data_IF_940391791013
#
_entry.id   IF_940391791013
#
_cell.length_a   1.000
_cell.length_b   1.000
_cell.length_c   1.000
_cell.angle_alpha   90.00
_cell.angle_beta   90.00
_cell.angle_gamma   90.00
#
_symmetry.space_group_name_H-M   'P 1'
#
loop_
_entity.id
_entity.type
_entity.pdbx_description
1 polymer ?
#
# COMPACT_ATOMS: atom_id res chain seq x y z
N UNK A 1 2.39 46.29 59.29
CA UNK A 1 2.01 45.68 57.82
C UNK A 1 2.83 45.74 56.72
N UNK A 2 4.31 46.39 57.21
CA UNK A 2 4.88 45.98 56.07
C UNK A 2 5.70 44.71 55.95
N UNK A 3 6.24 43.70 57.16
CA UNK A 3 6.78 43.20 56.88
C UNK A 3 6.09 41.54 56.86
N UNK A 4 4.80 41.83 57.33
CA UNK A 4 4.03 40.66 56.62
C UNK A 4 3.88 40.25 55.30
N UNK A 5 4.01 41.28 54.56
CA UNK A 5 3.79 41.47 53.27
C UNK A 5 5.45 41.19 52.16
N UNK A 6 6.31 40.99 53.52
CA UNK A 6 7.59 40.18 52.86
C UNK A 6 7.99 38.51 52.75
N UNK A 7 7.40 38.24 53.90
CA UNK A 7 6.95 36.93 53.88
C UNK A 7 6.09 36.35 53.25
N UNK A 8 5.49 37.09 52.85
CA UNK A 8 4.04 36.51 52.16
C UNK A 8 5.04 36.34 50.30
N UNK A 9 5.48 37.37 50.36
CA UNK A 9 6.24 37.40 48.76
C UNK A 9 7.95 36.27 48.83
N UNK A 10 8.59 36.07 49.49
CA UNK A 10 9.44 35.28 49.50
C UNK A 10 8.72 33.42 49.98
N UNK A 11 7.94 33.69 50.47
CA UNK A 11 6.88 32.42 50.55
C UNK A 11 6.64 31.65 48.76
N UNK A 12 5.85 32.85 48.16
CA UNK A 12 5.17 32.58 47.08
C UNK A 12 6.37 32.56 46.03
N UNK A 13 7.28 33.02 45.73
CA UNK A 13 8.67 32.67 45.13
C UNK A 13 9.94 31.82 45.55
N UNK A 14 9.29 30.94 46.29
CA UNK A 14 9.75 29.41 47.11
C UNK A 14 9.32 28.57 46.40
N UNK A 15 7.61 28.94 46.27
CA UNK A 15 6.84 28.00 45.34
C UNK A 15 6.60 27.76 44.22
N UNK A 16 7.76 28.47 43.24
CA UNK A 16 7.87 28.51 41.72
C UNK A 16 8.86 27.81 41.12
N UNK A 17 9.63 27.37 42.11
CA UNK A 17 11.40 26.91 42.15
C UNK A 17 10.95 25.18 41.96
N UNK A 18 9.84 24.17 42.31
CA UNK A 18 9.95 22.95 42.56
C UNK A 18 8.92 22.46 41.43
N UNK A 19 9.22 22.42 40.03
CA UNK A 19 8.33 22.30 39.09
C UNK A 19 8.67 22.12 37.96
N UNK A 20 10.21 22.29 38.05
CA UNK A 20 11.07 21.82 37.01
C UNK A 20 11.92 20.21 37.25
N UNK A 21 10.88 19.25 37.64
CA UNK A 21 11.06 17.54 37.48
C UNK A 21 12.42 17.42 36.20
N UNK A 22 13.05 17.09 36.83
CA UNK A 22 14.10 16.32 35.35
C UNK A 22 13.34 15.77 34.33
N UNK A 23 13.49 16.30 33.18
CA UNK A 23 12.59 14.46 32.26
C UNK A 23 13.88 13.75 32.47
N UNK A 24 13.77 12.56 33.15
CA UNK A 24 14.88 11.93 33.15
C UNK A 24 14.77 11.67 31.48
N UNK A 25 16.33 11.09 31.16
CA UNK A 25 16.41 11.19 29.99
C UNK A 25 15.62 9.58 30.28
N UNK A 26 14.82 9.44 28.91
CA UNK A 26 13.63 8.50 28.61
C UNK A 26 14.64 6.88 27.96
N UNK A 27 14.52 6.23 29.16
CA UNK A 27 15.53 4.67 28.83
C UNK A 27 15.15 4.20 27.54
N UNK A 28 15.82 4.08 26.92
CA UNK A 28 15.67 3.42 25.39
C UNK A 28 14.97 2.34 25.03
N UNK A 29 13.57 2.60 25.19
CA UNK A 29 12.69 1.48 25.44
C UNK A 29 13.51 0.29 23.79
N UNK A 30 13.60 0.62 23.31
CA UNK A 30 13.88 -0.06 21.72
C UNK A 30 15.58 -1.03 22.25
N UNK A 31 16.28 0.15 22.92
CA UNK A 31 17.68 -0.47 23.10
C UNK A 31 17.70 -2.02 23.35
N UNK A 32 18.30 -3.02 22.97
CA UNK A 32 18.26 -4.38 22.77
C UNK A 32 17.18 -5.26 22.50
N UNK A 33 16.20 -4.47 21.69
CA UNK A 33 15.15 -4.96 21.78
C UNK A 33 15.04 -5.67 19.95
N UNK A 34 14.22 -6.66 19.86
CA UNK A 34 13.93 -6.73 18.88
C UNK A 34 12.77 -6.66 18.14
N UNK A 35 12.21 -5.78 17.03
CA UNK A 35 10.87 -5.77 16.56
C UNK A 35 10.78 -6.69 15.32
N UNK A 36 9.69 -7.15 15.71
CA UNK A 36 8.66 -8.41 14.62
C UNK A 36 8.49 -7.17 13.71
N UNK A 37 8.60 -7.43 12.26
CA UNK A 37 7.80 -6.80 11.08
C UNK A 37 7.17 -7.97 10.37
N UNK A 38 5.72 -8.01 10.29
CA UNK A 38 4.95 -8.84 9.57
C UNK A 38 4.97 -8.44 7.85
N UNK A 39 5.32 -9.21 7.31
CA UNK A 39 5.04 -8.51 5.88
C UNK A 39 3.83 -9.64 5.47
N UNK A 40 2.68 -8.65 4.98
CA UNK A 40 1.50 -9.20 4.61
C UNK A 40 1.66 -9.99 2.82
N UNK A 41 2.57 -9.27 2.23
CA UNK A 41 3.31 -9.76 1.16
C UNK A 41 3.70 -11.21 0.68
N UNK A 42 3.88 -11.92 0.05
CA UNK A 42 5.34 -13.22 -0.68
C UNK A 42 6.49 -12.32 -0.66
N UNK A 43 7.50 -12.99 -0.74
CA UNK A 43 8.88 -12.28 -0.36
C UNK A 43 8.94 -12.62 -2.05
N UNK A 44 9.95 -11.90 -2.43
CA UNK A 44 10.36 -11.43 -4.06
C UNK A 44 9.62 -10.61 -4.90
N UNK A 45 8.59 -10.09 -4.46
CA UNK A 45 7.88 -9.44 -5.25
C UNK A 45 7.58 -7.88 -4.75
N UNK A 46 7.47 -6.77 -5.94
CA UNK A 46 7.73 -5.10 -5.32
C UNK A 46 7.44 -4.99 -3.86
N UNK A 47 6.42 -5.20 -3.21
CA UNK A 47 6.09 -4.99 -1.93
C UNK A 47 7.41 -5.13 -0.42
N UNK A 48 8.15 -6.49 -1.34
CA UNK A 48 9.41 -7.05 -0.24
C UNK A 48 10.37 -6.53 -0.55
N UNK A 49 10.46 -5.71 -2.11
CA UNK A 49 11.66 -4.97 -2.29
C UNK A 49 11.57 -3.82 -1.82
N UNK A 50 10.48 -2.48 -1.13
CA UNK A 50 9.99 -1.29 -1.01
C UNK A 50 10.12 -1.85 0.68
N UNK A 51 10.05 -2.77 1.68
CA UNK A 51 10.02 -2.81 2.65
C UNK A 51 11.68 -3.21 3.06
N UNK A 52 12.29 -4.10 2.24
CA UNK A 52 13.68 -4.17 2.20
C UNK A 52 14.80 -3.21 2.26
N UNK A 53 14.37 -2.07 1.50
CA UNK A 53 14.61 -0.87 1.49
C UNK A 53 14.47 0.02 2.44
N UNK A 54 13.10 -0.20 2.99
CA UNK A 54 13.16 0.60 4.35
C UNK A 54 13.73 0.11 5.58
N UNK A 55 13.67 -1.57 5.91
CA UNK A 55 14.19 -1.65 6.88
C UNK A 55 15.79 -1.94 7.13
N UNK A 56 16.12 -2.11 5.69
CA UNK A 56 18.25 -1.29 5.95
C UNK A 56 18.35 0.06 6.60
N UNK A 57 17.19 1.21 6.55
CA UNK A 57 17.52 2.22 7.37
C UNK A 57 16.60 2.61 8.74
N UNK A 58 15.34 2.47 8.61
CA UNK A 58 14.42 2.40 10.31
C UNK A 58 15.14 2.49 11.54
N UNK A 59 16.09 0.96 11.28
CA UNK A 59 16.96 1.40 12.53
C UNK A 59 17.43 2.06 13.39
N UNK A 60 18.31 2.89 12.71
CA UNK A 60 19.11 4.18 12.66
C UNK A 60 18.24 5.28 13.19
N UNK A 61 17.42 5.04 13.07
CA UNK A 61 16.42 6.31 13.49
C UNK A 61 15.49 6.02 14.39
N UNK A 62 15.48 4.92 14.85
CA UNK A 62 15.03 4.91 16.32
C UNK A 62 16.35 4.17 17.30
N UNK A 63 15.70 5.07 18.70
CA UNK A 63 16.61 5.09 19.93
C UNK A 63 16.72 3.51 20.22
N UNK A 64 18.02 3.49 20.11
CA UNK A 64 18.43 2.54 20.57
C UNK A 64 18.88 1.18 19.38
N UNK A 65 18.70 1.71 18.29
CA UNK A 65 18.85 0.79 17.24
C UNK A 65 18.29 -0.60 17.03
N UNK A 66 17.49 -0.77 17.37
CA UNK A 66 16.79 -2.13 17.21
C UNK A 66 16.86 -2.83 16.40
N UNK A 67 17.26 -4.23 16.43
CA UNK A 67 17.28 -5.09 15.54
C UNK A 67 15.96 -5.28 14.38
N UNK A 68 15.44 -5.29 13.38
CA UNK A 68 14.12 -5.70 13.17
C UNK A 68 13.90 -7.16 12.23
N UNK A 69 13.49 -7.82 12.35
CA UNK A 69 13.08 -9.04 11.77
C UNK A 69 11.91 -9.35 11.08
N UNK A 70 12.12 -9.61 10.00
CA UNK A 70 11.04 -9.67 8.68
C UNK A 70 10.33 -11.26 9.08
N UNK A 71 8.94 -11.14 9.19
CA UNK A 71 8.12 -12.53 9.37
C UNK A 71 7.22 -12.72 7.96
N UNK A 72 7.18 -13.23 7.48
CA UNK A 72 6.23 -13.43 6.49
C UNK A 72 5.12 -13.82 6.63
N UNK A 73 3.58 -13.00 6.28
CA UNK A 73 2.39 -13.92 6.48
C UNK A 73 1.26 -13.45 5.34
N UNK A 74 1.82 -14.04 4.24
CA UNK A 74 0.47 -13.50 3.12
C UNK A 74 -0.69 -14.70 3.28
N UNK A 75 -1.42 -14.48 2.69
CA UNK A 75 -2.95 -14.95 2.82
C UNK A 75 -4.34 -14.08 2.64
N UNK A 76 -5.12 -14.27 1.86
CA UNK A 76 -6.16 -13.72 2.08
C UNK A 76 -6.39 -12.07 1.87
N UNK A 77 -5.83 -11.70 0.74
CA UNK A 77 -5.14 -10.62 0.21
C UNK A 77 -4.58 -9.45 1.24
N UNK A 78 -3.52 -10.07 2.48
CA UNK A 78 -3.18 -9.50 3.45
C UNK A 78 -4.16 -9.50 4.72
N UNK A 79 -5.40 -9.75 4.70
CA UNK A 79 -6.43 -9.99 5.73
C UNK A 79 -5.94 -10.90 6.64
N UNK A 80 -5.06 -11.80 6.47
CA UNK A 80 -4.18 -12.61 7.89
C UNK A 80 -3.50 -11.59 8.66
N UNK A 81 -3.06 -10.96 7.82
CA UNK A 81 -1.86 -9.83 8.48
C UNK A 81 -2.16 -8.97 9.55
N UNK A 82 -3.19 -8.53 8.35
CA UNK A 82 -4.28 -7.33 9.01
C UNK A 82 -5.01 -7.75 10.19
N UNK A 83 -5.39 -8.82 10.55
CA UNK A 83 -6.54 -9.64 11.52
C UNK A 83 -5.13 -9.57 12.86
N UNK A 84 -4.12 -10.65 12.43
CA UNK A 84 -3.14 -10.89 13.47
C UNK A 84 -2.22 -9.55 13.91
N UNK A 85 -2.46 -8.76 13.47
CA UNK A 85 -1.50 -6.92 13.86
C UNK A 85 -2.22 -6.25 15.06
N UNK A 86 -3.83 -6.82 14.73
CA UNK A 86 -5.20 -5.50 15.18
C UNK A 86 -5.16 -6.35 16.93
N UNK A 87 -4.72 -7.53 16.79
CA UNK A 87 -5.00 -8.72 17.95
C UNK A 87 -3.93 -8.31 18.88
N UNK A 88 -2.41 -8.19 18.13
CA UNK A 88 -1.10 -8.65 18.86
C UNK A 88 -0.91 -7.71 19.93
N UNK A 89 0.20 -7.56 20.71
CA UNK A 89 0.34 -6.83 22.09
C UNK A 89 0.94 -5.20 21.85
N UNK A 90 -0.22 -4.41 21.97
CA UNK A 90 0.35 -2.84 21.74
C UNK A 90 1.38 -2.71 22.85
N UNK A 91 3.10 -3.00 22.12
CA UNK A 91 3.88 -2.58 23.44
C UNK A 91 4.78 -1.90 22.15
N UNK A 92 4.42 -1.74 20.69
CA UNK A 92 5.44 -1.46 20.24
C UNK A 92 6.41 -2.14 19.71
N UNK A 93 6.67 -3.15 19.79
CA UNK A 93 7.73 -4.38 19.06
C UNK A 93 6.79 -5.24 17.95
N UNK A 94 5.53 -4.56 17.39
CA UNK A 94 5.67 -5.20 16.56
C UNK A 94 4.82 -4.23 15.44
N UNK A 95 5.05 -4.50 13.97
CA UNK A 95 4.98 -3.32 12.84
C UNK A 95 4.65 -4.41 11.78
N UNK A 96 3.31 -4.25 11.61
CA UNK A 96 2.69 -4.74 9.86
C UNK A 96 2.87 -4.06 9.12
N UNK A 97 3.51 -4.39 7.52
CA UNK A 97 3.85 -4.05 6.30
C UNK A 97 2.54 -4.74 5.88
N UNK A 98 1.33 -3.92 5.65
CA UNK A 98 0.56 -3.93 5.14
C UNK A 98 0.50 -4.41 3.51
N UNK A 99 -0.66 -4.71 2.26
CA UNK A 99 -1.05 -4.82 1.35
C UNK A 99 -1.63 -3.18 1.25
N UNK A 100 -1.82 -2.96 -0.38
CA UNK A 100 -2.99 -1.99 -0.24
C UNK A 100 -4.23 -2.96 -0.48
N UNK A 101 -4.47 -3.57 0.02
CA UNK A 101 -5.80 -4.64 0.25
C UNK A 101 -6.05 -3.82 2.08
N UNK A 102 -5.72 -3.59 2.83
CA UNK A 102 -5.52 -3.33 3.95
C UNK A 102 -7.01 -2.86 4.35
N UNK A 103 -7.13 -0.98 3.89
CA UNK A 103 -7.81 0.04 3.70
C UNK A 103 -9.55 -0.77 2.83
N UNK A 104 -8.87 -0.92 2.00
CA UNK A 104 -10.24 -1.36 0.72
C UNK A 104 -10.99 -2.78 1.41
N UNK A 105 -10.49 -3.51 1.68
CA UNK A 105 -10.94 -4.95 2.47
C UNK A 105 -12.26 -4.20 3.79
N UNK A 106 -11.50 -3.40 4.76
CA UNK A 106 -12.57 -2.74 5.92
C UNK A 106 -13.41 -2.18 5.14
N UNK A 107 -13.36 -1.46 4.59
CA UNK A 107 -14.46 -0.41 3.57
C UNK A 107 -15.34 -1.05 2.84
N UNK A 108 -15.15 -1.87 2.31
CA UNK A 108 -16.07 -3.22 1.88
C UNK A 108 -16.40 -4.12 2.32
N UNK A 109 -16.54 -4.00 3.45
CA UNK A 109 -16.73 -4.97 4.51
C UNK A 109 -16.83 -6.45 3.84
N UNK A 110 -15.44 -6.60 3.47
CA UNK A 110 -15.22 -8.42 2.82
C UNK A 110 -15.22 -9.13 4.01
N UNK A 111 -15.63 -10.14 3.84
CA UNK A 111 -15.77 -11.16 4.63
C UNK A 111 -14.12 -11.95 5.19
N UNK A 112 -14.42 -12.42 6.71
CA UNK A 112 -12.93 -12.36 7.51
C UNK A 112 -12.15 -10.99 7.80
N UNK A 113 -12.32 -9.94 7.48
CA UNK A 113 -12.18 -8.37 8.16
C UNK A 113 -12.23 -8.51 9.56
N UNK A 114 -11.62 -8.81 10.35
CA UNK A 114 -11.82 -9.03 12.11
C UNK A 114 -10.85 -7.64 12.35
N UNK A 115 -10.71 -6.83 11.86
CA UNK A 115 -9.84 -5.38 12.38
C UNK A 115 -10.57 -4.23 11.96
N UNK A 116 -10.61 -3.21 12.84
CA UNK A 116 -10.69 -1.45 12.36
C UNK A 116 -9.72 -0.63 12.17
N UNK A 117 -10.06 -0.50 10.69
CA UNK A 117 -9.29 0.96 10.66
C UNK A 117 -9.00 2.06 11.07
N UNK A 118 -10.34 2.29 11.56
CA UNK A 118 -10.21 3.60 12.42
C UNK A 118 -9.47 3.35 13.74
N UNK A 119 -9.07 2.50 13.94
CA UNK A 119 -8.58 1.87 15.53
C UNK A 119 -6.86 1.66 15.22
N UNK A 120 -6.45 1.10 14.00
CA UNK A 120 -5.24 0.79 13.75
C UNK A 120 -4.23 2.53 14.00
N UNK A 121 -3.11 1.96 14.68
CA UNK A 121 -2.28 3.26 14.77
C UNK A 121 -1.28 3.42 12.93
N UNK A 122 -1.30 4.07 12.39
CA UNK A 122 -0.72 4.43 11.41
C UNK A 122 1.17 5.58 11.57
N UNK A 123 1.94 4.75 11.06
CA UNK A 123 3.26 5.14 11.25
C UNK A 123 3.45 6.03 9.60
N UNK A 124 2.65 5.55 8.45
CA UNK A 124 2.91 6.24 7.42
C UNK A 124 3.14 5.28 6.40
N UNK A 125 2.90 5.68 4.85
CA UNK A 125 2.94 4.39 4.07
C UNK A 125 4.05 5.18 3.00
N UNK A 126 5.24 4.39 2.02
CA UNK A 126 6.42 4.90 1.50
C UNK A 126 6.05 5.22 -0.13
N UNK A 127 4.88 5.00 -0.22
CA UNK A 127 3.99 5.34 -1.70
C UNK A 127 2.61 6.10 -1.45
N UNK A 128 2.22 7.02 -2.09
CA UNK A 128 1.27 7.10 -2.38
C UNK A 128 0.99 8.03 -4.00
N UNK A 129 1.88 7.73 -4.40
CA UNK A 129 2.07 7.76 -6.26
C UNK A 129 2.05 6.34 -6.93
N UNK A 130 1.05 6.37 -7.98
CA UNK A 130 0.86 4.53 -7.97
C UNK A 130 0.16 4.58 -9.81
N UNK A 131 1.11 3.98 -10.10
CA UNK A 131 1.14 3.66 -11.80
C UNK A 131 0.44 1.83 -11.76
N UNK A 132 -0.73 1.56 -12.27
CA UNK A 132 -0.60 0.00 -12.99
C UNK A 132 -0.91 0.44 -14.87
N UNK A 133 -0.33 -1.28 -15.11
CA UNK A 133 -0.37 -1.18 -16.68
C UNK A 133 -1.19 -2.36 -16.58
N UNK A 134 -1.75 -2.84 -17.45
CA UNK A 134 -2.71 -4.11 -18.42
C UNK A 134 -2.09 -4.56 -19.30
N UNK A 135 -1.27 -5.68 -19.68
CA UNK A 135 -0.81 -6.19 -21.00
C UNK A 135 -1.20 -7.82 -21.24
N UNK A 136 -1.27 -8.00 -22.64
CA UNK A 136 -1.42 -9.06 -22.85
C UNK A 136 -0.13 -10.24 -23.47
N UNK A 137 -0.10 -10.98 -23.53
CA UNK A 137 1.01 -11.77 -24.36
C UNK A 137 1.02 -11.53 -25.64
N UNK A 138 1.69 -11.08 -26.63
CA UNK A 138 2.28 -10.66 -28.08
C UNK A 138 1.51 -11.88 -28.97
N UNK A 139 2.23 -12.84 -29.06
CA UNK A 139 1.19 -14.37 -29.92
C UNK A 139 -0.27 -14.22 -29.78
N UNK A 140 -0.81 -13.21 -28.94
CA UNK A 140 -2.10 -13.53 -29.54
C UNK A 140 -2.19 -12.33 -30.00
N UNK A 141 -1.73 -11.75 -30.77
CA UNK A 141 -1.94 -10.80 -31.79
C UNK A 141 -2.96 -9.57 -31.48
N UNK A 142 -3.26 -9.23 -29.81
CA UNK A 142 -3.97 -8.42 -28.94
C UNK A 142 -3.77 -7.25 -29.58
N UNK A 143 -3.27 -6.46 -30.51
CA UNK A 143 -2.42 -5.14 -30.26
C UNK A 143 -3.25 -3.72 -30.10
N UNK A 144 -4.42 -4.11 -30.44
CA UNK A 144 -5.60 -3.02 -30.55
C UNK A 144 -6.74 -3.42 -29.40
N UNK A 145 -7.67 -1.81 -29.03
CA UNK A 145 -8.42 -1.91 -27.64
C UNK A 145 -9.64 -3.41 -28.64
N UNK A 146 -9.99 -2.83 -29.76
CA UNK A 146 -11.05 -3.65 -30.37
C UNK A 146 -11.01 -5.19 -30.62
N UNK A 147 -9.54 -5.58 -30.78
CA UNK A 147 -9.09 -7.08 -30.61
C UNK A 147 -9.26 -7.58 -29.62
N UNK A 148 -8.66 -6.68 -28.55
CA UNK A 148 -8.84 -6.95 -27.59
C UNK A 148 -10.06 -7.44 -26.54
N UNK A 149 -11.07 -6.50 -26.68
CA UNK A 149 -12.93 -6.73 -27.06
C UNK A 149 -13.10 -7.97 -27.64
N UNK A 150 -12.93 -8.30 -28.86
CA UNK A 150 -13.30 -9.62 -29.63
C UNK A 150 -12.86 -10.85 -29.05
N UNK A 151 -11.82 -10.65 -28.65
CA UNK A 151 -11.44 -11.92 -27.51
C UNK A 151 -11.78 -12.59 -26.66
N UNK A 152 -12.49 -13.87 -26.54
CA UNK A 152 -13.04 -14.41 -25.58
C UNK A 152 -12.19 -15.31 -24.55
N UNK A 153 -12.51 -15.10 -23.55
CA UNK A 153 -11.93 -16.48 -22.20
C UNK A 153 -10.65 -15.64 -22.01
N UNK A 154 -10.09 -14.70 -21.96
CA UNK A 154 -9.11 -14.40 -22.16
C UNK A 154 -8.56 -14.93 -19.75
N UNK A 155 -7.29 -15.38 -20.08
CA UNK A 155 -7.32 -16.00 -18.63
C UNK A 155 -6.01 -14.94 -17.98
N UNK A 156 -6.57 -13.91 -17.07
CA UNK A 156 -6.09 -13.08 -16.18
C UNK A 156 -5.30 -13.31 -15.01
N UNK A 157 -3.35 -13.67 -14.57
CA UNK A 157 -2.89 -13.99 -13.70
C UNK A 157 -2.93 -12.59 -12.95
N UNK A 158 -3.14 -13.58 -11.91
CA UNK A 158 -3.06 -12.62 -10.57
C UNK A 158 -3.23 -13.42 -8.85
N UNK A 159 -2.77 -12.99 -7.90
CA UNK A 159 -2.10 -13.66 -6.48
C UNK A 159 -3.65 -14.34 -5.82
N UNK A 160 -3.94 -13.68 -5.12
CA UNK A 160 -5.28 -14.40 -4.71
C UNK A 160 -6.24 -13.86 -4.61
N UNK A 161 -7.86 -14.16 -4.65
CA UNK A 161 -8.91 -13.62 -4.56
C UNK A 161 -8.73 -11.94 -3.04
N UNK A 162 -9.15 -11.01 -3.70
CA UNK A 162 -9.07 -9.80 -2.84
C UNK A 162 -7.35 -8.98 -2.80
N UNK A 163 -6.60 -9.76 -3.43
CA UNK A 163 -5.00 -9.05 -3.42
C UNK A 163 -5.10 -7.96 -4.14
N UNK A 164 -4.26 -6.80 -4.48
CA UNK A 164 -4.11 -6.01 -5.17
C UNK A 164 -4.01 -6.09 -6.24
N UNK A 165 -3.58 -7.62 -7.30
CA UNK A 165 -3.28 -7.76 -8.88
C UNK A 165 -4.50 -8.53 -9.19
N UNK A 166 -5.40 -8.95 -8.34
CA UNK A 166 -5.97 -9.78 -8.91
C UNK A 166 -7.75 -8.57 -9.14
N UNK A 167 -7.55 -7.61 -8.13
CA UNK A 167 -8.68 -6.46 -7.99
C UNK A 167 -8.46 -5.50 -9.39
N UNK A 168 -7.15 -5.26 -9.28
CA UNK A 168 -6.85 -4.16 -10.79
C UNK A 168 -7.14 -5.39 -11.96
N UNK A 169 -6.64 -6.11 -12.06
CA UNK A 169 -7.35 -7.12 -13.16
C UNK A 169 -8.34 -7.29 -13.72
N UNK A 170 -9.48 -7.20 -12.50
CA UNK A 170 -10.79 -7.10 -12.51
C UNK A 170 -11.06 -5.73 -13.11
N UNK A 171 -10.70 -4.87 -12.64
CA UNK A 171 -11.18 -3.37 -12.98
C UNK A 171 -10.74 -3.28 -14.35
N UNK A 172 -9.37 -3.84 -14.53
CA UNK A 172 -9.10 -3.20 -16.08
C UNK A 172 -9.93 -3.98 -17.27
N UNK A 173 -10.09 -5.29 -16.89
CA UNK A 173 -10.99 -6.45 -17.77
C UNK A 173 -12.26 -5.87 -18.06
N UNK A 174 -12.89 -5.57 -16.36
CA UNK A 174 -14.34 -4.58 -16.30
C UNK A 174 -14.31 -2.94 -17.66
N UNK A 175 -13.56 -2.40 -17.42
CA UNK A 175 -13.51 -1.24 -18.20
C UNK A 175 -13.39 -1.51 -19.66
N UNK A 176 -12.02 -2.53 -19.71
CA UNK A 176 -11.98 -2.65 -21.04
C UNK A 176 -12.74 -3.65 -21.69
N UNK A 177 -13.84 -3.53 -21.38
CA UNK A 177 -14.83 -4.35 -21.97
C UNK A 177 -14.78 -6.15 -22.38
N UNK A 178 -13.62 -6.60 -21.34
CA UNK A 178 -13.12 -7.91 -22.18
C UNK A 178 -14.49 -8.70 -21.68
N UNK A 179 -14.58 -9.46 -23.16
CA UNK A 179 -15.67 -10.80 -23.02
C UNK A 179 -15.11 -12.02 -22.61
N UNK A 180 -15.67 -12.52 -21.44
CA UNK A 180 -16.07 -13.56 -20.71
C UNK A 180 -14.21 -13.80 -20.38
N UNK A 181 -13.75 -12.61 -19.49
CA UNK A 181 -12.41 -13.33 -19.09
C UNK A 181 -12.58 -14.26 -17.66
N UNK A 182 -11.62 -15.11 -17.82
CA UNK A 182 -11.14 -15.82 -16.40
C UNK A 182 -9.50 -15.46 -15.75
N UNK A 183 -10.10 -15.71 -14.34
CA UNK A 183 -9.21 -15.01 -13.23
C UNK A 183 -8.27 -16.32 -12.85
N UNK A 184 -7.28 -16.39 -12.78
CA UNK A 184 -6.09 -17.40 -12.67
C UNK A 184 -5.28 -16.76 -11.37
N UNK A 185 -5.72 -17.59 -10.17
CA UNK A 185 -5.04 -17.43 -8.96
C UNK A 185 -3.91 -17.98 -8.74
N UNK A 186 -3.73 -17.98 -7.16
CA UNK A 186 -2.25 -18.91 -6.71
C UNK A 186 -1.20 -18.56 -6.97
N UNK A 187 -0.44 -17.85 -7.58
CA UNK A 187 0.71 -17.23 -8.23
C UNK A 187 1.13 -16.42 -6.97
N UNK A 188 2.67 -15.88 -6.99
CA UNK A 188 3.26 -14.96 -6.68
C UNK A 188 3.41 -14.28 -7.37
N UNK A 189 4.06 -12.10 -7.03
CA UNK A 189 3.91 -11.64 -8.64
C UNK A 189 5.13 -12.29 -9.65
N UNK A 190 5.88 -13.11 -8.85
CA UNK A 190 7.24 -13.49 -9.96
C UNK A 190 6.73 -14.35 -10.62
N UNK A 191 5.92 -15.12 -10.20
CA UNK A 191 5.56 -16.91 -10.74
C UNK A 191 4.30 -16.33 -11.91
N UNK A 192 3.37 -15.31 -11.63
CA UNK A 192 2.48 -14.73 -12.83
C UNK A 192 3.38 -14.27 -13.77
N UNK A 193 4.47 -13.88 -13.89
CA UNK A 193 5.41 -13.70 -14.78
C UNK A 193 5.68 -14.50 -15.78
N UNK A 194 6.25 -15.80 -15.24
CA UNK A 194 6.69 -17.29 -15.82
C UNK A 194 5.31 -17.77 -16.45
N UNK A 195 4.17 -17.81 -15.79
CA UNK A 195 2.87 -18.39 -16.06
C UNK A 195 2.88 -17.73 -17.33
N UNK A 196 2.32 -16.27 -17.72
CA UNK A 196 2.26 -15.58 -19.07
C UNK A 196 3.76 -16.17 -20.00
N UNK A 197 4.77 -16.07 -19.60
CA UNK A 197 5.98 -16.50 -20.75
C UNK A 197 5.67 -17.62 -20.98
N UNK A 198 5.37 -18.92 -20.35
CA UNK A 198 4.29 -20.30 -20.25
C UNK A 198 3.19 -20.44 -21.08
N UNK A 199 2.45 -19.38 -21.28
CA UNK A 199 1.40 -19.66 -21.73
C UNK A 199 0.41 -20.16 -20.69
N UNK A 200 0.54 -20.06 -19.88
CA UNK A 200 -0.10 -20.63 -18.83
C UNK A 200 -1.38 -19.64 -18.30
N UNK A 201 -1.16 -18.33 -18.61
CA UNK A 201 -1.97 -16.99 -18.32
C UNK A 201 -1.63 -16.18 -19.64
N UNK A 202 -2.91 -15.18 -19.90
CA UNK A 202 -2.81 -15.00 -21.45
C UNK A 202 -2.30 -12.95 -21.17
N UNK A 203 -2.91 -12.48 -20.00
CA UNK A 203 -2.67 -11.36 -19.57
C UNK A 203 -2.41 -10.63 -18.20
N UNK A 204 -2.10 -9.79 -17.85
CA UNK A 204 -1.59 -9.55 -16.06
C UNK A 204 -2.07 -8.41 -16.21
N UNK A 205 -2.38 -7.30 -14.53
CA UNK A 205 -1.71 -6.36 -14.38
C UNK A 205 -1.00 -5.96 -13.35
N UNK A 206 -0.14 -4.96 -13.43
CA UNK A 206 0.76 -5.49 -12.48
C UNK A 206 1.44 -3.38 -12.34
N UNK A 207 1.95 -3.35 -11.03
CA UNK A 207 2.75 -1.71 -10.99
C UNK A 207 3.40 -1.28 -11.56
N UNK A 208 3.65 -0.71 -12.58
CA UNK A 208 4.85 -0.24 -13.34
C UNK A 208 6.37 -0.63 -13.12
N UNK A 209 6.64 -0.71 -11.28
CA UNK A 209 7.63 -0.79 -10.93
C UNK A 209 8.18 -2.18 -11.25
N UNK A 210 7.04 -3.07 -11.42
CA UNK A 210 7.42 -4.66 -11.42
C UNK A 210 7.49 -4.80 -12.73
N UNK A 211 7.24 -4.17 -13.57
CA UNK A 211 8.19 -3.98 -15.41
C UNK A 211 9.47 -3.79 -15.08
N UNK A 212 9.78 -3.10 -14.66
CA UNK A 212 10.85 -2.35 -14.64
C UNK A 212 12.31 -3.01 -14.05
N UNK A 213 11.47 -3.64 -12.29
CA UNK A 213 12.71 -4.68 -11.85
C UNK A 213 12.51 -5.78 -12.61
N UNK A 214 12.09 -6.56 -12.65
CA UNK A 214 11.76 -7.82 -12.94
C UNK A 214 11.84 -8.49 -14.37
N UNK A 215 11.11 -7.63 -15.28
CA UNK A 215 11.03 -7.63 -17.21
C UNK A 215 11.05 -6.09 -17.51
N UNK A 216 12.28 -5.75 -17.41
CA UNK A 216 12.53 -4.16 -18.54
C UNK A 216 12.65 -4.71 -19.61
N UNK A 217 12.86 -6.04 -20.25
CA UNK A 217 12.96 -6.44 -21.89
C UNK A 217 11.51 -6.17 -22.46
N UNK A 218 10.32 -6.08 -21.46
CA UNK A 218 9.27 -5.88 -22.24
C UNK A 218 9.03 -4.69 -22.82
N UNK A 219 10.00 -3.40 -22.23
CA UNK A 219 9.84 -2.23 -22.58
C UNK A 219 10.57 -2.21 -24.06
N UNK A 220 11.35 -3.10 -24.27
CA UNK A 220 12.46 -2.97 -26.03
C UNK A 220 11.50 -3.07 -26.73
N UNK A 221 12.18 -2.58 -27.76
CA UNK A 221 11.77 -2.89 -29.49
C UNK A 221 11.49 -4.56 -29.70
N UNK A 222 10.61 -4.71 -30.38
CA UNK A 222 10.36 -6.36 -29.93
C UNK A 222 9.75 -7.35 -28.83
N UNK A 223 9.28 -6.32 -28.00
CA UNK A 223 8.85 -6.25 -26.79
C UNK A 223 7.90 -8.13 -27.24
N UNK A 224 7.64 -9.11 -26.00
CA UNK A 224 6.76 -10.53 -26.22
C UNK A 224 5.02 -10.07 -25.34
N UNK A 225 4.87 -8.80 -25.26
CA UNK A 225 3.90 -8.55 -24.86
C UNK A 225 3.21 -6.98 -25.18
N UNK A 226 1.91 -7.05 -25.31
CA UNK A 226 1.21 -5.84 -25.99
C UNK A 226 0.90 -4.86 -24.11
N UNK A 227 1.06 -3.85 -24.48
CA UNK A 227 0.59 -2.81 -23.40
C UNK A 227 -0.59 -2.00 -23.55
N UNK A 228 -2.12 -2.10 -23.36
CA UNK A 228 -3.22 -2.02 -23.39
C UNK A 228 -3.78 -0.31 -23.05
N UNK A 229 -3.80 -0.15 -21.46
CA UNK A 229 -3.97 0.85 -20.63
C UNK A 229 -3.23 0.82 -19.49
N UNK A 230 -3.25 2.16 -19.05
CA UNK A 230 -2.67 2.02 -17.72
C UNK A 230 -3.52 2.59 -16.38
N UNK A 231 -3.51 2.83 -15.26
CA UNK A 231 -4.34 3.19 -14.30
C UNK A 231 -3.23 4.28 -13.72
N UNK A 232 -3.66 5.40 -13.31
CA UNK A 232 -2.61 6.80 -12.90
C UNK A 232 -3.64 6.94 -11.30
N UNK A 233 -2.62 7.38 -10.41
CA UNK A 233 -3.29 7.71 -9.06
C UNK A 233 -1.97 8.48 -8.29
N UNK A 234 -2.41 9.96 -8.45
CA UNK A 234 -3.46 11.02 -8.51
C UNK A 234 -3.77 10.75 -10.46
N UNK A 235 -5.04 10.97 -10.12
CA UNK A 235 -5.15 11.30 -11.86
C UNK A 235 -4.35 12.14 -12.44
N UNK A 236 -4.20 12.24 -13.78
CA UNK A 236 -3.08 13.41 -14.21
C UNK A 236 -1.46 13.11 -13.94
N UNK A 237 -0.90 12.36 -13.38
CA UNK A 237 0.36 11.97 -12.80
C UNK A 237 0.72 10.59 -13.86
N UNK A 238 1.21 11.50 -14.74
CA UNK A 238 1.28 10.67 -15.91
C UNK A 238 2.66 10.41 -16.02
N UNK A 239 2.70 8.88 -16.09
CA UNK A 239 4.39 8.09 -15.93
C UNK A 239 4.71 8.30 -16.99
N UNK A 240 6.16 8.46 -16.99
CA UNK A 240 7.03 8.98 -18.09
C UNK A 240 7.28 7.68 -19.23
N UNK A 241 7.21 6.76 -18.70
CA UNK A 241 7.50 5.60 -20.05
C UNK A 241 5.91 5.00 -20.40
N UNK A 242 4.85 5.18 -19.67
CA UNK A 242 3.75 4.96 -19.94
C UNK A 242 2.69 5.54 -20.24
N UNK A 243 3.22 6.98 -20.27
CA UNK A 243 1.81 8.12 -20.11
C UNK A 243 1.11 8.07 -21.69
N UNK A 244 1.71 7.30 -22.59
CA UNK A 244 0.94 7.45 -24.63
C UNK A 244 0.33 6.36 -24.00
N UNK A 245 0.00 5.21 -23.27
CA UNK A 245 -1.09 4.71 -23.06
C UNK A 245 -2.05 5.14 -22.19
N UNK A 246 -3.56 4.92 -23.32
CA UNK A 246 -4.88 5.82 -22.66
C UNK A 246 -4.82 5.22 -20.94
N UNK A 247 -5.31 6.11 -20.22
CA UNK A 247 -5.73 6.19 -19.21
C UNK A 247 -7.23 4.90 -19.22
N UNK A 248 -7.24 4.39 -18.27
CA UNK A 248 -8.10 3.50 -18.03
C UNK A 248 -9.53 4.04 -17.51
N UNK A 249 -9.73 5.19 -17.02
CA UNK A 249 -11.17 5.71 -16.84
C UNK A 249 -11.75 6.04 -18.29
N UNK A 250 -10.81 6.79 -19.02
CA UNK A 250 -11.39 6.93 -20.53
C UNK A 250 -11.97 5.99 -21.15
N UNK A 251 -12.09 4.62 -20.91
CA UNK A 251 -13.06 4.11 -20.84
C UNK A 251 -14.15 3.66 -19.99
N UNK A 252 -14.90 4.02 -18.80
CA UNK A 252 -15.87 4.44 -18.25
C UNK A 252 -16.74 5.20 -19.17
N UNK A 253 -17.95 4.78 -18.70
CA UNK A 253 -19.21 4.46 -19.62
C UNK A 253 -20.20 5.63 -19.02
N UNK A 254 -20.26 5.32 -17.49
CA UNK A 254 -21.04 5.42 -16.73
C UNK A 254 -20.49 6.73 -15.51
N UNK A 255 -21.94 7.12 -14.60
CA UNK A 255 -21.47 7.95 -13.77
C UNK A 255 -20.59 7.14 -12.55
N UNK A 256 -21.23 5.75 -12.46
CA UNK A 256 -21.13 4.85 -11.56
C UNK A 256 -19.49 4.54 -12.12
N UNK A 257 -19.27 4.37 -12.91
CA UNK A 257 -17.78 3.36 -13.42
C UNK A 257 -17.00 5.59 -13.10
N UNK A 258 -17.36 6.11 -13.15
CA UNK A 258 -16.36 7.66 -12.72
C UNK A 258 -15.93 7.36 -11.07
N UNK A 259 -17.69 7.31 -10.59
CA UNK A 259 -17.38 7.18 -8.85
C UNK A 259 -15.96 6.73 -8.41
N UNK A 260 -16.42 4.82 -8.86
CA UNK A 260 -15.50 3.71 -8.81
C UNK A 260 -14.05 4.36 -8.81
N UNK A 261 -13.67 4.75 -9.69
CA UNK A 261 -12.28 5.20 -10.14
C UNK A 261 -11.95 6.62 -9.21
N UNK A 262 -12.71 7.44 -9.00
CA UNK A 262 -12.16 8.25 -8.42
C UNK A 262 -12.11 7.19 -6.57
N UNK A 263 -13.39 6.60 -5.85
CA UNK A 263 -12.65 5.70 -5.06
C UNK A 263 -12.17 5.00 -5.26
N UNK A 264 -11.43 4.28 -6.10
CA UNK A 264 -9.88 3.36 -6.59
C UNK A 264 -9.03 4.32 -6.20
N UNK A 265 -8.75 5.60 -6.76
CA UNK A 265 -7.53 6.23 -6.70
C UNK A 265 -7.31 7.02 -5.17
N UNK A 266 -8.61 7.01 -4.40
CA UNK A 266 -8.23 7.29 -2.97
C UNK A 266 -7.54 6.38 -2.37
N UNK A 267 -8.08 5.46 -2.20
CA UNK A 267 -7.83 4.02 -1.77
C UNK A 267 -6.21 3.59 -2.25
N UNK A 268 -5.89 3.79 -3.35
CA UNK A 268 -4.74 3.29 -3.94
C UNK A 268 -3.61 4.74 -3.20
N UNK A 269 -3.75 6.07 -3.54
CA UNK A 269 -2.93 6.68 -2.70
C UNK A 269 -3.08 6.49 -1.35
N UNK A 270 -3.78 5.73 -0.78
CA UNK A 270 -3.26 5.59 0.71
C UNK A 270 -2.05 4.38 0.89
N UNK A 271 -1.54 3.77 -0.48
CA UNK A 271 -1.10 2.90 -0.70
C UNK A 271 -0.76 1.62 -0.23
N UNK A 272 0.21 1.04 0.53
CA UNK A 272 0.81 0.01 1.78
C UNK A 272 1.11 0.66 2.87
N UNK A 273 0.29 1.03 3.79
CA UNK A 273 0.13 1.77 4.93
C UNK A 273 0.95 0.31 5.87
N UNK A 274 1.80 1.57 6.61
CA UNK A 274 2.36 0.64 8.02
C UNK A 274 1.96 0.84 9.11
N UNK A 275 1.87 -0.52 10.03
CA UNK A 275 0.09 -0.20 10.91
C UNK A 275 1.32 -0.60 12.22
N UNK A 276 0.95 -0.52 13.22
CA UNK A 276 1.13 -0.75 14.95
C UNK A 276 -0.73 -1.37 15.71
N UNK A 277 0.12 -2.38 16.67
CA UNK A 277 -1.24 -2.81 17.38
C UNK A 277 -1.97 -1.45 17.84
N UNK A 278 -3.66 -1.38 18.00
CA UNK A 278 -4.04 -0.24 18.73
C UNK A 278 -3.92 -0.61 20.01
N UNK A 279 -3.43 1.22 20.71
CA UNK A 279 -4.02 1.01 22.24
C UNK A 279 -2.24 0.76 22.40
N UNK A 280 -1.46 0.62 21.72
CA UNK A 280 0.11 0.76 21.94
C UNK A 280 0.85 2.58 22.52
N UNK A 281 1.56 2.58 23.62
CA UNK A 281 1.84 3.57 24.15
C UNK A 281 1.96 4.69 23.30
N UNK A 282 1.96 5.99 23.72
CA UNK A 282 1.84 7.05 22.79
C UNK A 282 3.50 7.39 22.61
N UNK A 283 4.21 7.26 23.74
CA UNK A 283 5.62 7.47 23.79
C UNK A 283 6.06 6.66 22.49
N UNK A 284 6.30 5.32 22.58
CA UNK A 284 6.40 4.15 21.31
C UNK A 284 5.78 5.05 19.98
N UNK A 285 4.82 5.14 19.88
CA UNK A 285 4.02 5.61 18.62
C UNK A 285 4.89 6.76 18.19
N UNK A 286 4.89 7.89 18.84
CA UNK A 286 5.92 9.16 18.52
C UNK A 286 7.31 8.65 18.42
N UNK A 287 7.53 7.82 19.01
CA UNK A 287 9.23 7.39 18.05
C UNK A 287 9.34 7.15 17.18
N UNK A 288 8.51 5.79 17.16
CA UNK A 288 8.21 4.85 15.01
C UNK A 288 7.86 5.80 14.36
N UNK A 289 6.64 6.94 14.52
CA UNK A 289 6.25 8.11 13.49
C UNK A 289 7.35 9.01 13.34
N UNK A 290 8.65 9.39 14.27
CA UNK A 290 9.28 10.29 14.09
C UNK A 290 10.66 9.55 13.47
N UNK A 291 10.82 8.04 13.69
CA UNK A 291 11.65 7.40 12.99
C UNK A 291 11.32 7.04 11.00
N UNK A 292 10.30 6.96 11.20
CA UNK A 292 9.54 6.72 9.52
C UNK A 292 9.69 8.38 8.90
N UNK A 293 9.44 9.95 10.00
CA UNK A 293 9.71 11.02 9.00
C UNK A 293 11.20 10.93 8.96
N UNK A 294 11.81 10.67 9.87
CA UNK A 294 13.58 10.49 9.81
C UNK A 294 13.89 10.02 8.76
N UNK A 295 13.83 8.99 8.39
CA UNK A 295 14.21 8.20 7.44
C UNK A 295 13.77 8.31 5.86
N UNK A 296 12.24 8.31 5.41
CA UNK A 296 11.41 9.49 4.55
C UNK A 296 12.12 10.95 3.97
N UNK A 297 13.26 11.50 4.97
CA UNK A 297 14.04 12.45 4.90
C UNK A 297 15.63 12.33 4.53
N UNK A 298 15.90 11.25 4.30
CA UNK A 298 17.32 10.64 4.12
C UNK A 298 17.27 10.52 2.47
N UNK A 299 18.37 10.99 2.35
CA UNK A 299 18.54 11.05 0.57
C UNK A 299 19.67 9.76 0.41
N UNK A 300 20.34 9.13 0.99
CA UNK A 300 20.57 7.53 0.86
C UNK A 300 19.45 6.56 1.11
N UNK A 301 18.64 6.95 1.72
CA UNK A 301 17.36 5.48 1.87
C UNK A 301 16.27 6.03 0.67
N UNK A 302 16.55 7.51 -0.13
CA UNK A 302 15.81 7.90 -1.34
C UNK A 302 16.78 6.66 -2.52
N UNK A 303 17.74 7.03 -2.93
CA UNK A 303 18.44 6.47 -3.67
C UNK A 303 18.61 4.76 -3.60
N UNK A 304 18.68 4.20 -2.36
CA UNK A 304 18.25 3.07 -2.26
C UNK A 304 17.27 2.19 -2.37
N UNK A 305 16.25 2.97 -2.41
CA UNK A 305 14.52 2.79 -2.62
C UNK A 305 14.64 2.90 -4.31
N UNK A 306 15.19 3.46 -5.16
CA UNK A 306 15.17 3.75 -6.48
C UNK A 306 15.88 2.89 -6.90
N UNK A 307 16.73 2.90 -6.55
CA UNK A 307 17.69 1.08 -7.15
C UNK A 307 17.09 -0.04 -6.78
N UNK A 308 15.93 -0.16 -6.09
CA UNK A 308 15.62 -1.34 -5.49
C UNK A 308 14.16 -1.26 -5.96
N UNK A 309 13.79 -0.37 -6.49
CA UNK A 309 12.02 -0.58 -6.29
C UNK A 309 12.03 0.32 -7.89
N UNK A 310 12.87 0.85 -8.79
CA UNK A 310 13.29 1.10 -10.01
C UNK A 310 12.02 2.87 -10.06
N UNK A 311 11.44 3.34 -8.71
CA UNK A 311 10.80 4.48 -8.74
C UNK A 311 11.16 5.25 -7.16
N UNK A 312 11.16 6.61 -7.82
CA UNK A 312 11.07 7.80 -6.50
C UNK A 312 10.18 7.27 -4.90
N UNK A 313 10.51 6.98 -3.80
CA UNK A 313 9.32 7.30 -3.09
C UNK A 313 8.05 8.34 -2.74
N UNK A 314 7.25 8.27 -2.65
CA UNK A 314 5.98 9.31 -2.15
C UNK A 314 5.78 8.96 -1.43
N UNK A 315 6.34 8.86 -0.20
CA UNK A 315 5.36 8.89 0.72
C UNK A 315 4.30 9.72 1.96
N UNK A 316 3.41 9.07 2.47
CA UNK A 316 2.43 9.68 3.20
C UNK A 316 3.20 10.24 4.53
N UNK A 317 3.03 11.00 5.31
CA UNK A 317 3.26 10.91 7.03
C UNK A 317 1.76 10.47 7.42
N UNK A 318 1.78 9.67 9.22
CA UNK A 318 0.75 9.21 9.52
C UNK A 318 -0.42 10.15 9.72
N UNK A 319 -0.35 11.50 9.73
CA UNK A 319 -1.64 12.77 9.32
C UNK A 319 -2.09 12.90 8.23
N UNK A 320 -1.70 12.59 7.61
CA UNK A 320 -1.87 12.76 6.00
C UNK A 320 -2.73 11.70 5.66
N UNK A 321 -2.05 10.45 5.92
CA UNK A 321 -2.85 8.93 5.43
C UNK A 321 -4.02 8.74 6.17
N UNK A 322 -3.94 9.06 7.54
CA UNK A 322 -5.23 9.42 8.55
C UNK A 322 -6.58 10.07 8.11
N UNK A 323 -5.82 11.28 7.53
CA UNK A 323 -6.92 12.41 7.23
C UNK A 323 -7.45 11.56 5.48
N UNK A 324 -6.88 11.10 4.65
CA UNK A 324 -7.23 10.71 3.37
C UNK A 324 -7.97 9.61 3.44
N UNK A 325 -7.67 8.23 4.91
CA UNK A 325 -8.56 7.60 4.97
C UNK A 325 -10.36 8.04 5.43
N UNK A 326 -10.05 8.72 6.38
CA UNK A 326 -11.51 9.50 6.66
C UNK A 326 -12.08 9.97 6.08
N UNK A 327 -11.40 10.71 4.55
CA UNK A 327 -12.08 11.78 3.62
C UNK A 327 -12.67 11.06 2.77
N UNK A 328 -12.31 9.64 2.36
CA UNK A 328 -12.54 8.84 1.29
C UNK A 328 -14.00 8.57 1.41
N UNK A 329 -14.35 9.00 -0.15
CA UNK A 329 -15.75 9.19 -0.45
C UNK A 329 -16.44 7.62 -0.58
N UNK A 330 -17.47 7.66 0.39
CA UNK A 330 -17.72 5.98 0.38
C UNK A 330 -19.51 5.80 0.07
N UNK A 331 -19.28 6.34 -1.63
CA UNK A 331 -20.29 6.52 -2.10
C UNK A 331 -20.99 4.90 -2.76
N UNK A 332 -22.42 4.47 -1.70
CA UNK A 332 -22.57 3.18 -1.73
C UNK A 332 -22.70 2.40 -3.33
N UNK A 333 -22.99 2.77 -4.36
CA UNK A 333 -23.10 2.46 -5.55
C UNK A 333 -21.39 1.90 -6.37
N UNK A 334 -20.30 2.38 -6.07
CA UNK A 334 -19.50 2.64 -6.11
C UNK A 334 -18.95 1.42 -5.76
N UNK A 335 -19.23 1.66 -4.11
CA UNK A 335 -18.80 0.39 -3.47
C UNK A 335 -19.52 -0.69 -3.68
N UNK A 336 -20.94 -1.26 -4.07
CA UNK A 336 -21.14 -1.96 -4.45
C UNK A 336 -20.29 -2.69 -6.10
N UNK A 337 -19.96 -1.79 -6.87
CA UNK A 337 -19.64 -2.00 -7.98
C UNK A 337 -18.10 -2.81 -7.79
N UNK A 338 -17.45 -1.94 -7.06
CA UNK A 338 -15.90 -2.21 -6.28
C UNK A 338 -15.73 -3.61 -5.72
N UNK A 339 -17.60 -4.14 -4.99
CA UNK A 339 -17.20 -5.39 -4.54
C UNK A 339 -17.54 -6.27 -5.29
N UNK A 340 -18.69 -6.24 -6.34
CA UNK A 340 -18.24 -6.92 -7.62
C UNK A 340 -17.28 -7.70 -8.15
N UNK A 341 -16.32 -6.50 -8.06
CA UNK A 341 -15.01 -6.16 -8.76
C UNK A 341 -14.29 -7.16 -7.70
N UNK A 342 -14.20 -7.28 -6.89
CA UNK A 342 -13.74 -8.05 -6.18
C UNK A 342 -13.53 -9.39 -5.30
N UNK A 343 -15.04 -9.78 -5.64
CA UNK A 343 -15.48 -11.12 -5.56
C UNK A 343 -15.02 -12.25 -6.47
N UNK A 344 -15.11 -13.19 -6.33
CA UNK A 344 -14.91 -14.36 -6.88
C UNK A 344 -15.75 -14.64 -8.74
N UNK A 345 -17.00 -14.28 -7.92
CA UNK A 345 -17.88 -14.38 -9.64
C UNK A 345 -17.57 -13.83 -10.90
N UNK A 346 -18.48 -13.73 -11.77
CA UNK A 346 -18.36 -13.32 -12.67
C UNK A 346 -17.99 -11.38 -13.00
N UNK A 347 -17.40 -11.22 -14.01
CA UNK A 347 -17.52 -9.85 -13.78
C UNK A 347 -18.87 -9.20 -13.80
N UNK A 348 -19.21 -8.10 -13.50
CA UNK A 348 -20.76 -7.79 -13.28
C UNK A 348 -21.20 -7.02 -14.79
N UNK A 349 -22.34 -7.15 -15.30
CA UNK A 349 -22.91 -6.79 -16.18
C UNK A 349 -22.18 -4.94 -16.63
N UNK A 350 -22.12 -4.68 -17.75
CA UNK A 350 -22.16 -2.94 -17.88
C UNK A 350 -22.78 -2.58 -19.14
#
# INVERSE_FOLDING_TARGET
MKEAKYVAQVMASLFFLFLAAPVAPQANFYEGKNISLIQSSEPGGTADMRIRSMMAFLPKYIPGNPTILTEYMPGAGGRKAANHIYRARPDGLTILSSTSGLIPSAILGETGVLYDVDKLIYLGTPYSEFHAVFFTRKELGLDTIDKLRAASGLRVGAQSVGHATYREGRVFSYLLGLTRPSFVVGFSGPEIDLALERGEVDARSCATESVFQRNPDRLAKGSNVHFHSIFEAPRGNKHPRFGHLPEIESFGKSDNERKLMTLLRNLKRAGAPLVIPPGTPEDRVQILRQAFRSMFKDPAFHEDYKKRVAEEPSPLTPETLENMIRETPRNPEAIELLKSLNGAGPLPPR
#
